data_IF_027067326651
#
_entry.id   IF_027067326651
#
_cell.length_a   1.000
_cell.length_b   1.000
_cell.length_c   1.000
_cell.angle_alpha   90.00
_cell.angle_beta   90.00
_cell.angle_gamma   90.00
#
_symmetry.space_group_name_H-M   'P 1'
#
loop_
_entity.id
_entity.type
_entity.pdbx_description
1 polymer ?
#
# COMPACT_ATOMS: atom_id res chain seq x y z
N UNK A 1 -4.55 3.81 -36.71
CA UNK A 1 -3.43 4.73 -35.64
C UNK A 1 -2.77 4.08 -35.16
N UNK A 2 -1.69 4.41 -35.52
CA UNK A 2 -0.43 3.52 -35.35
C UNK A 2 0.07 3.52 -34.19
N UNK A 3 0.71 2.29 -34.06
CA UNK A 3 1.97 1.76 -32.60
C UNK A 3 2.74 3.30 -32.13
N UNK A 4 2.81 4.16 -33.08
CA UNK A 4 3.94 5.15 -32.40
C UNK A 4 2.82 6.26 -31.88
N UNK A 5 1.73 6.33 -31.52
CA UNK A 5 1.01 6.90 -30.66
C UNK A 5 0.56 6.26 -29.87
N UNK A 6 0.57 5.09 -29.64
CA UNK A 6 0.33 3.94 -28.17
C UNK A 6 1.55 4.21 -27.26
N UNK A 7 3.29 4.43 -27.91
CA UNK A 7 4.03 4.15 -27.13
C UNK A 7 3.91 5.53 -26.58
N UNK A 8 3.80 6.73 -27.20
CA UNK A 8 3.71 7.98 -26.53
C UNK A 8 2.74 8.42 -25.26
N UNK A 9 1.68 7.92 -25.65
CA UNK A 9 0.78 7.70 -24.72
C UNK A 9 1.03 6.95 -23.50
N UNK A 10 1.41 5.84 -23.88
CA UNK A 10 2.60 5.09 -22.70
C UNK A 10 3.51 5.78 -21.90
N UNK A 11 3.98 6.67 -22.29
CA UNK A 11 5.07 7.35 -21.28
C UNK A 11 5.07 8.46 -20.47
N UNK A 12 3.61 9.18 -21.56
CA UNK A 12 2.99 9.76 -20.39
C UNK A 12 2.38 9.53 -19.43
N UNK A 13 1.95 8.57 -19.42
CA UNK A 13 1.09 7.43 -18.25
C UNK A 13 1.61 6.87 -17.65
N UNK A 14 2.98 6.58 -17.71
CA UNK A 14 3.49 6.14 -16.66
C UNK A 14 3.13 4.12 -16.58
N UNK A 15 2.77 4.31 -15.39
CA UNK A 15 2.24 2.61 -15.16
C UNK A 15 0.92 2.69 -15.06
N UNK A 16 0.16 3.84 -15.31
CA UNK A 16 -1.22 3.90 -15.75
C UNK A 16 -1.29 2.94 -17.02
N UNK A 17 -0.33 3.25 -17.84
CA UNK A 17 -0.24 3.18 -19.20
C UNK A 17 -0.11 1.12 -19.56
N UNK A 18 0.56 0.96 -18.24
CA UNK A 18 -0.27 -0.48 -18.54
C UNK A 18 -1.33 -0.84 -18.30
N UNK A 19 -2.00 -0.58 -17.62
CA UNK A 19 -3.29 -0.61 -17.60
C UNK A 19 -4.22 -0.61 -18.48
N UNK A 20 -4.33 0.63 -19.25
CA UNK A 20 -4.78 1.23 -20.38
C UNK A 20 -4.37 0.31 -21.53
N UNK A 21 -3.55 -0.26 -21.85
CA UNK A 21 -3.41 -0.90 -22.70
C UNK A 21 -4.03 -2.09 -22.80
N UNK A 22 -3.98 -2.72 -21.38
CA UNK A 22 -4.18 -4.12 -21.26
C UNK A 22 -5.97 -3.93 -21.34
N UNK A 23 -6.58 -3.08 -20.85
CA UNK A 23 -7.99 -3.21 -21.47
C UNK A 23 -8.41 -2.64 -22.65
N UNK A 24 -7.37 -2.06 -23.32
CA UNK A 24 -7.94 -1.82 -24.92
C UNK A 24 -7.29 -3.01 -25.26
N UNK A 25 -6.20 -3.89 -25.37
CA UNK A 25 -6.37 -5.17 -25.51
C UNK A 25 -7.48 -6.33 -25.85
N UNK A 26 -8.09 -6.03 -24.18
CA UNK A 26 -9.06 -6.76 -23.96
C UNK A 26 -10.39 -6.56 -24.88
N UNK A 27 -10.42 -5.13 -25.80
CA UNK A 27 -11.76 -4.90 -26.07
C UNK A 27 -11.70 -4.99 -27.75
N UNK A 28 -10.17 -5.07 -27.98
CA UNK A 28 -9.66 -5.81 -29.45
C UNK A 28 -9.35 -7.00 -29.25
N UNK A 29 -9.95 -7.74 -28.46
CA UNK A 29 -10.63 -9.31 -28.43
C UNK A 29 -9.04 -9.97 -28.48
N UNK A 30 -7.68 -9.22 -27.65
CA UNK A 30 -6.45 -9.61 -27.53
C UNK A 30 -5.84 -9.87 -26.27
N UNK A 31 -5.60 -11.24 -26.23
CA UNK A 31 -4.88 -11.26 -24.56
C UNK A 31 -3.83 -10.53 -23.82
N UNK A 32 -4.11 -9.57 -22.98
CA UNK A 32 -3.59 -8.34 -22.05
C UNK A 32 -2.83 -9.01 -21.52
N UNK A 33 -2.12 -10.71 -21.16
CA UNK A 33 -0.82 -10.98 -20.56
C UNK A 33 0.00 -11.20 -22.16
N UNK A 34 -0.30 -11.20 -23.36
CA UNK A 34 0.49 -11.57 -24.13
C UNK A 34 1.04 -9.98 -24.83
N UNK A 35 2.58 -10.34 -25.18
CA UNK A 35 3.23 -9.38 -25.83
C UNK A 35 3.57 -7.74 -24.51
N UNK A 36 5.10 -8.45 -24.13
CA UNK A 36 5.25 -7.26 -23.57
C UNK A 36 4.90 -6.35 -22.46
N UNK A 37 3.75 -6.69 -22.44
CA UNK A 37 2.68 -6.47 -20.64
C UNK A 37 3.00 -6.59 -20.20
N UNK A 38 4.06 -6.57 -18.67
CA UNK A 38 3.92 -6.39 -17.67
C UNK A 38 3.37 -6.01 -16.42
N UNK A 39 2.28 -7.26 -16.95
CA UNK A 39 0.11 -7.05 -16.32
C UNK A 39 0.46 -7.44 -15.05
N UNK A 40 0.43 -6.98 -13.83
CA UNK A 40 0.29 -7.26 -12.58
C UNK A 40 -0.95 -8.05 -12.38
N UNK A 41 -1.95 -6.99 -12.76
CA UNK A 41 -3.60 -6.81 -12.50
C UNK A 41 -4.17 -7.57 -12.92
N UNK A 42 -5.20 -8.30 -12.98
CA UNK A 42 -6.08 -8.79 -13.77
C UNK A 42 -7.16 -8.08 -14.95
N UNK A 43 -7.87 -8.33 -15.25
CA UNK A 43 -8.41 -8.04 -16.44
C UNK A 43 -9.81 -6.91 -16.23
N UNK A 44 -10.43 -7.25 -14.92
CA UNK A 44 -11.17 -6.70 -14.43
C UNK A 44 -11.02 -4.86 -14.49
N UNK A 45 -10.24 -4.78 -13.66
CA UNK A 45 -9.52 -3.57 -13.04
C UNK A 45 -9.13 -2.46 -14.72
N UNK A 46 -8.22 -3.37 -15.39
CA UNK A 46 -7.32 -2.79 -16.35
C UNK A 46 -8.74 -2.03 -17.41
N UNK A 47 -9.48 -3.30 -17.71
CA UNK A 47 -10.56 -2.55 -18.29
C UNK A 47 -11.47 -1.01 -17.50
N UNK A 48 -11.92 -1.57 -16.20
CA UNK A 48 -12.48 -0.10 -15.71
C UNK A 48 -11.67 1.30 -16.13
N UNK A 49 -9.73 1.08 -15.37
CA UNK A 49 -8.98 1.67 -15.83
C UNK A 49 -9.33 2.51 -16.80
N UNK A 50 -9.14 1.29 -17.99
CA UNK A 50 -9.95 1.71 -19.81
C UNK A 50 -10.50 2.83 -19.93
N UNK A 51 -11.70 2.66 -19.63
CA UNK A 51 -12.56 3.08 -19.34
C UNK A 51 -13.31 4.59 -19.34
N UNK A 52 -12.33 4.95 -17.77
CA UNK A 52 -12.04 6.19 -17.20
C UNK A 52 -11.13 6.76 -18.02
N UNK A 53 -10.28 5.90 -18.65
CA UNK A 53 -9.44 6.66 -19.67
C UNK A 53 -10.11 7.36 -21.00
N UNK A 54 -10.85 6.56 -21.15
CA UNK A 54 -11.44 6.81 -22.59
C UNK A 54 -12.94 7.94 -22.55
N UNK A 55 -13.27 8.09 -21.45
CA UNK A 55 -13.87 9.64 -21.00
C UNK A 55 -13.69 10.51 -20.48
N UNK A 56 -11.93 10.58 -19.82
CA UNK A 56 -10.64 11.82 -19.58
C UNK A 56 -10.43 12.42 -21.25
N UNK A 57 -10.76 12.42 -21.84
CA UNK A 57 -10.64 12.70 -23.64
C UNK A 57 -8.70 13.19 -23.84
N UNK A 58 -8.61 13.34 -22.32
CA UNK A 58 -6.83 13.66 -22.54
C UNK A 58 -6.65 12.74 -21.55
N UNK A 59 -4.73 12.40 -22.17
CA UNK A 59 -3.87 12.18 -21.10
C UNK A 59 -3.43 12.67 -19.99
N UNK A 60 -3.39 13.87 -19.94
CA UNK A 60 -3.05 14.77 -19.07
C UNK A 60 -4.41 14.77 -17.86
N UNK A 61 -5.23 15.29 -18.47
CA UNK A 61 -6.95 15.02 -17.54
C UNK A 61 -6.74 13.77 -16.92
N UNK A 62 -6.76 12.78 -17.52
CA UNK A 62 -6.41 11.56 -17.24
C UNK A 62 -5.53 11.50 -15.94
N UNK A 63 -4.32 11.51 -16.30
CA UNK A 63 -3.49 11.63 -15.08
C UNK A 63 -3.65 11.97 -13.85
N UNK A 64 -4.33 13.27 -14.31
CA UNK A 64 -5.03 14.02 -13.20
C UNK A 64 -6.05 13.81 -11.88
N UNK A 65 -7.06 13.11 -12.76
CA UNK A 65 -8.12 12.60 -12.10
C UNK A 65 -7.77 11.22 -11.41
N UNK A 66 -6.55 10.41 -11.92
CA UNK A 66 -5.47 9.59 -11.58
C UNK A 66 -5.07 9.89 -10.05
N UNK A 67 -4.44 10.65 -10.49
CA UNK A 67 -3.85 11.23 -8.87
C UNK A 67 -4.73 11.73 -8.36
N UNK A 68 -6.05 12.91 -8.14
CA UNK A 68 -7.09 13.50 -7.50
C UNK A 68 -7.61 12.34 -6.62
N UNK A 69 -7.88 10.91 -7.61
CA UNK A 69 -8.49 9.85 -6.75
C UNK A 69 -7.57 9.06 -6.10
N UNK A 70 -5.86 8.36 -6.23
CA UNK A 70 -5.35 8.49 -4.96
C UNK A 70 -5.08 9.70 -4.08
N UNK A 71 -4.75 10.62 -3.96
CA UNK A 71 -4.57 11.85 -2.76
C UNK A 71 -6.22 11.70 -1.81
N UNK A 72 -7.34 11.34 -2.83
CA UNK A 72 -8.34 11.21 -2.16
C UNK A 72 -8.54 9.46 -1.19
N UNK A 73 -8.10 8.68 -1.86
CA UNK A 73 -7.87 7.56 -1.32
C UNK A 73 -7.53 7.28 -0.12
N UNK A 74 -6.38 8.30 0.13
CA UNK A 74 -5.41 8.34 1.29
C UNK A 74 -5.69 8.79 2.37
N UNK A 75 -6.85 9.61 1.76
CA UNK A 75 -7.15 10.93 2.89
C UNK A 75 -8.20 10.17 3.59
N UNK A 76 -9.15 9.43 2.81
CA UNK A 76 -9.92 8.44 2.75
C UNK A 76 -9.47 7.60 4.10
N UNK A 77 -8.55 6.58 3.57
CA UNK A 77 -8.00 5.53 4.69
C UNK A 77 -7.98 6.30 5.97
N UNK A 78 -7.33 7.37 6.13
CA UNK A 78 -6.35 7.89 7.15
C UNK A 78 -7.82 8.53 7.97
N UNK A 79 -9.06 8.86 7.27
CA UNK A 79 -9.98 9.69 8.14
C UNK A 79 -11.08 8.40 8.62
N UNK A 80 -11.09 7.00 8.18
CA UNK A 80 -12.12 6.38 8.31
C UNK A 80 -11.28 5.27 9.52
N UNK A 81 -10.03 5.12 9.16
CA UNK A 81 -9.83 4.31 10.20
C UNK A 81 -9.05 5.01 11.51
N UNK A 82 -9.27 6.51 11.74
CA UNK A 82 -9.07 7.70 12.87
C UNK A 82 -7.81 7.07 14.03
N UNK A 83 -6.59 6.99 13.47
CA UNK A 83 -5.99 7.00 14.29
C UNK A 83 -5.77 7.91 15.73
N UNK A 84 -6.56 9.48 15.33
CA UNK A 84 -6.32 10.61 16.30
C UNK A 84 -6.79 11.56 15.73
N UNK A 85 -7.98 12.37 16.93
CA UNK A 85 -8.47 13.61 16.10
C UNK A 85 -7.57 14.61 16.04
N UNK A 86 -6.76 15.25 16.61
CA UNK A 86 -6.17 16.18 16.70
C UNK A 86 -4.46 15.71 15.32
N UNK A 87 -4.09 14.66 15.84
CA UNK A 87 -3.39 14.34 15.11
C UNK A 87 -3.82 14.04 12.82
N UNK A 88 -4.73 13.66 12.69
CA UNK A 88 -5.53 13.52 11.28
C UNK A 88 -5.08 14.30 10.37
N UNK A 89 -4.71 15.71 10.70
CA UNK A 89 -4.77 16.63 9.88
C UNK A 89 -3.08 16.35 9.62
N UNK A 90 -2.16 16.29 10.18
CA UNK A 90 -0.47 16.31 10.69
C UNK A 90 -0.04 15.00 9.83
N UNK A 91 -1.21 14.29 9.94
CA UNK A 91 -1.07 12.73 9.67
C UNK A 91 -1.06 12.78 8.14
N UNK A 92 -2.23 13.25 7.51
CA UNK A 92 -2.35 13.72 5.96
C UNK A 92 -1.37 14.09 5.79
N UNK A 93 -1.10 14.88 5.96
CA UNK A 93 0.17 16.10 5.85
C UNK A 93 1.83 15.23 5.64
N UNK A 94 1.63 14.52 6.59
CA UNK A 94 3.06 13.44 6.43
C UNK A 94 2.95 12.88 5.41
N UNK A 95 1.74 11.77 5.98
CA UNK A 95 1.93 10.67 4.78
C UNK A 95 1.68 11.45 3.16
N UNK A 96 1.10 12.63 2.85
CA UNK A 96 1.58 13.34 1.68
C UNK A 96 2.67 13.74 1.04
N UNK A 97 3.89 13.17 2.44
CA UNK A 97 4.77 14.36 2.10
C UNK A 97 5.97 12.73 2.22
N UNK A 98 5.81 11.44 2.13
CA UNK A 98 6.26 11.02 2.37
C UNK A 98 6.81 10.12 1.24
N UNK A 99 8.20 9.89 0.54
CA UNK A 99 8.68 9.22 -0.32
C UNK A 99 7.68 8.00 -0.93
N UNK A 100 7.37 6.99 -0.08
CA UNK A 100 6.49 6.20 -0.55
C UNK A 100 5.18 6.52 -1.38
N UNK A 101 4.42 7.91 -0.91
CA UNK A 101 3.38 8.17 -1.27
C UNK A 101 3.68 8.98 -2.77
N UNK A 102 5.22 9.68 -2.67
CA UNK A 102 5.55 10.47 -3.66
C UNK A 102 5.45 9.91 -4.97
N UNK A 103 6.07 8.29 -4.74
CA UNK A 103 6.02 7.68 -5.62
C UNK A 103 5.26 6.81 -5.96
N UNK A 104 3.82 6.55 -5.32
CA UNK A 104 2.58 6.55 -5.83
C UNK A 104 2.16 7.05 -6.76
N UNK A 105 2.21 8.66 -6.73
CA UNK A 105 1.57 9.89 -7.64
C UNK A 105 2.70 9.88 -8.20
N UNK A 106 4.03 9.89 -8.53
CA UNK A 106 4.99 10.27 -9.44
C UNK A 106 5.23 8.61 -11.10
N UNK A 107 5.20 7.86 -10.18
CA UNK A 107 5.04 6.41 -11.12
C UNK A 107 3.52 6.45 -11.42
N UNK A 108 2.75 6.44 -10.63
CA UNK A 108 0.78 6.55 -11.86
C UNK A 108 0.87 5.16 -11.16
N UNK A 109 1.07 4.80 -9.35
CA UNK A 109 0.19 3.93 -9.24
C UNK A 109 -0.86 3.99 -8.79
N UNK A 110 -1.41 3.05 -8.07
CA UNK A 110 -3.19 2.66 -7.46
C UNK A 110 -3.26 2.91 -6.30
N UNK A 111 -2.23 2.76 -5.39
CA UNK A 111 -1.93 2.12 -4.41
C UNK A 111 -3.30 3.22 -3.34
N UNK A 112 -2.77 4.12 -3.40
CA UNK A 112 -4.04 4.99 -2.71
C UNK A 112 -5.26 4.89 -3.26
N UNK A 113 -5.93 4.51 -4.13
CA UNK A 113 -7.16 4.42 -4.59
C UNK A 113 -7.37 3.27 -4.07
N UNK A 114 -6.83 1.94 -3.90
CA UNK A 114 -6.77 0.73 -3.40
C UNK A 114 -7.04 0.98 -1.47
N UNK A 115 -6.22 1.42 -1.02
CA UNK A 115 -6.52 2.11 0.33
C UNK A 115 -7.96 2.84 0.97
N UNK A 116 -7.73 3.55 -0.24
CA UNK A 116 -9.59 4.22 0.11
C UNK A 116 -10.60 3.25 -0.02
N UNK A 117 -11.02 2.40 -0.91
CA UNK A 117 -11.38 1.58 -1.63
C UNK A 117 -11.66 0.35 -0.53
N UNK A 118 -10.54 0.66 -0.24
CA UNK A 118 -10.58 -0.87 1.13
C UNK A 118 -11.24 -0.06 2.59
N UNK A 119 -10.89 1.42 2.42
CA UNK A 119 -11.36 1.96 3.49
C UNK A 119 -12.89 2.20 3.58
N UNK A 120 -13.35 2.23 2.46
CA UNK A 120 -14.70 2.74 2.28
C UNK A 120 -15.65 1.33 2.63
N UNK A 121 -14.74 0.36 1.71
CA UNK A 121 -15.70 -1.34 1.80
C UNK A 121 -15.93 -1.55 3.44
N UNK A 122 -14.58 -1.41 3.86
CA UNK A 122 -14.77 -1.82 5.71
C UNK A 122 -15.82 -0.40 5.85
N UNK A 123 -15.95 0.62 5.92
CA UNK A 123 -17.19 1.38 6.59
C UNK A 123 -18.27 0.91 5.94
N UNK A 124 -18.67 0.53 4.71
CA UNK A 124 -20.10 0.36 5.02
C UNK A 124 -20.19 -1.06 5.24
N UNK A 125 -19.46 -1.93 5.37
CA UNK A 125 -19.67 -3.37 6.05
C UNK A 125 -20.32 -3.50 7.52
N UNK A 126 -19.06 -2.36 8.18
CA UNK A 126 -19.02 -2.02 9.76
C UNK A 126 -21.13 -1.13 10.24
N UNK A 127 -20.95 -0.34 8.88
CA UNK A 127 -22.28 0.33 9.29
C UNK A 127 -23.41 -0.19 8.72
N UNK A 128 -23.74 -1.30 7.66
CA UNK A 128 -24.37 -2.61 8.09
C UNK A 128 -24.66 -3.37 9.29
N UNK A 129 -23.29 -3.82 9.41
CA UNK A 129 -23.36 -4.67 10.72
C UNK A 129 -23.90 -3.61 12.07
N UNK A 130 -23.52 -2.78 12.69
CA UNK A 130 -23.87 -1.88 13.09
C UNK A 130 -25.29 -1.43 13.34
N UNK A 131 -25.98 -2.08 12.19
CA UNK A 131 -26.95 -1.62 11.58
C UNK A 131 -27.96 0.02 11.58
N UNK A 132 -26.32 0.88 11.22
CA UNK A 132 -26.71 2.45 11.49
C UNK A 132 -26.96 3.08 9.87
N UNK A 133 -27.30 1.72 8.64
CA UNK A 133 -28.16 2.28 7.64
C UNK A 133 -29.65 1.99 7.81
N UNK A 134 -30.06 3.16 7.92
CA UNK A 134 -31.79 2.92 8.02
C UNK A 134 -32.80 2.38 6.34
N UNK A 135 -31.83 3.01 5.72
CA UNK A 135 -32.74 2.71 4.35
C UNK A 135 -32.63 1.44 3.77
N UNK A 136 -33.74 0.84 3.49
CA UNK A 136 -33.89 -0.44 3.03
C UNK A 136 -32.92 -0.35 1.97
N UNK A 137 -33.05 0.16 0.32
CA UNK A 137 -32.55 0.09 -0.70
C UNK A 137 -30.72 0.43 -0.31
N UNK A 138 -29.90 1.04 0.85
CA UNK A 138 -28.64 1.20 1.20
C UNK A 138 -28.36 -0.27 1.80
N UNK A 139 -29.35 -0.57 2.69
CA UNK A 139 -28.83 -1.71 3.03
C UNK A 139 -28.80 -3.20 2.09
N UNK A 140 -29.05 -3.19 0.99
CA UNK A 140 -29.00 -4.27 0.23
C UNK A 140 -27.61 -3.56 -1.21
N UNK A 141 -27.53 -2.40 -1.51
CA UNK A 141 -26.85 -1.46 -2.32
C UNK A 141 -25.26 -1.66 -1.62
N UNK A 142 -25.59 -1.47 -0.30
CA UNK A 142 -24.09 -1.20 0.28
C UNK A 142 -23.18 -2.21 0.11
N UNK A 143 -23.61 -3.52 1.02
CA UNK A 143 -22.66 -5.18 0.67
C UNK A 143 -22.22 -4.86 -0.72
N UNK A 144 -23.13 -5.13 -1.45
CA UNK A 144 -22.76 -5.22 -3.07
C UNK A 144 -21.39 -3.87 -3.64
N UNK A 145 -21.56 -2.45 -3.17
CA UNK A 145 -20.74 -1.59 -3.66
C UNK A 145 -19.22 -2.07 -2.52
N UNK A 146 -19.44 -2.19 -1.36
CA UNK A 146 -18.46 -2.91 -0.45
C UNK A 146 -17.56 -4.31 -1.11
N UNK A 147 -18.52 -4.85 -1.59
CA UNK A 147 -17.71 -6.20 -1.99
C UNK A 147 -17.28 -6.23 -3.37
N UNK A 148 -17.33 -5.26 -4.23
CA UNK A 148 -17.11 -4.88 -5.70
C UNK A 148 -15.34 -3.71 -5.43
N UNK A 149 -15.37 -3.23 -4.24
CA UNK A 149 -14.46 -2.50 -4.20
C UNK A 149 -13.16 -3.44 -3.37
N UNK A 150 -13.57 -4.41 -2.78
CA UNK A 150 -12.47 -5.65 -2.09
C UNK A 150 -12.23 -6.33 -3.28
N UNK A 151 -13.20 -6.77 -4.40
CA UNK A 151 -12.91 -7.74 -5.58
C UNK A 151 -11.96 -7.00 -6.86
N UNK A 152 -12.58 -5.29 -6.99
CA UNK A 152 -11.30 -4.32 -7.46
C UNK A 152 -10.03 -4.39 -6.72
N UNK A 153 -10.05 -4.33 -5.50
CA UNK A 153 -8.88 -4.43 -4.51
C UNK A 153 -7.72 -5.47 -5.23
N UNK A 154 -8.21 -6.72 -4.93
CA UNK A 154 -7.49 -7.97 -5.22
C UNK A 154 -6.97 -8.19 -6.62
N UNK A 155 -8.19 -7.54 -7.46
CA UNK A 155 -7.61 -7.94 -9.51
C UNK A 155 -6.53 -6.92 -9.41
N UNK A 156 -6.84 -5.71 -8.76
CA UNK A 156 -5.48 -4.62 -8.98
C UNK A 156 -4.06 -5.21 -8.54
N UNK A 157 -3.85 -5.35 -7.68
CA UNK A 157 -2.96 -5.36 -6.99
C UNK A 157 -2.94 -7.13 -5.69
N UNK A 158 -2.97 -7.84 -6.09
CA UNK A 158 -3.09 -9.07 -5.66
C UNK A 158 -1.77 -9.64 -4.31
N UNK A 159 -1.12 -8.86 -4.22
CA UNK A 159 -0.03 -8.82 -3.43
C UNK A 159 -0.96 -8.16 -2.12
N UNK A 160 -1.53 -7.46 -2.14
CA UNK A 160 -2.29 -6.69 -0.83
C UNK A 160 -3.22 -7.49 -0.62
N UNK A 161 -3.74 -8.79 -1.00
CA UNK A 161 -5.13 -9.57 -0.62
C UNK A 161 -5.11 -9.69 0.76
N UNK A 162 -4.12 -10.00 1.61
CA UNK A 162 -4.51 -10.22 2.90
C UNK A 162 -5.40 -8.85 3.82
N UNK A 163 -5.53 -7.46 3.33
CA UNK A 163 -6.36 -6.60 3.80
C UNK A 163 -7.89 -7.08 3.64
N UNK A 164 -8.54 -7.19 2.10
CA UNK A 164 -9.77 -7.54 2.07
C UNK A 164 -9.98 -8.43 2.72
N UNK A 165 -9.32 -9.69 2.69
CA UNK A 165 -9.53 -11.10 3.22
C UNK A 165 -9.71 -10.57 4.68
N UNK A 166 -8.95 -9.91 5.69
CA UNK A 166 -9.14 -9.46 7.14
C UNK A 166 -10.45 -8.64 7.03
N UNK A 167 -10.89 -8.35 6.40
CA UNK A 167 -12.36 -7.04 6.44
C UNK A 167 -13.47 -8.44 6.08
N UNK A 168 -13.25 -9.23 5.41
CA UNK A 168 -14.21 -10.43 5.02
C UNK A 168 -14.36 -11.78 6.12
N UNK A 169 -13.26 -11.67 6.64
CA UNK A 169 -13.29 -12.52 7.41
C UNK A 169 -14.07 -11.83 8.80
N UNK A 170 -13.74 -10.38 9.55
CA UNK A 170 -14.42 -9.64 10.52
C UNK A 170 -15.93 -9.69 10.08
N UNK A 171 -16.34 -9.61 8.98
CA UNK A 171 -17.71 -9.01 8.26
C UNK A 171 -18.81 -10.14 7.38
N UNK A 172 -18.20 -11.35 7.97
CA UNK A 172 -18.25 -13.28 7.54
C UNK A 172 -19.83 -13.19 7.14
N UNK A 173 -20.83 -12.50 7.85
CA UNK A 173 -22.12 -12.72 7.71
C UNK A 173 -22.47 -12.38 6.47
N UNK A 174 -22.02 -11.01 6.07
CA UNK A 174 -22.02 -10.78 4.52
C UNK A 174 -21.71 -10.94 3.25
N UNK A 175 -21.04 -12.25 3.65
CA UNK A 175 -20.50 -13.38 2.70
C UNK A 175 -21.10 -13.45 1.51
N UNK A 176 -22.47 -13.51 1.51
CA UNK A 176 -23.59 -13.81 0.51
C UNK A 176 -23.73 -12.56 -0.71
N UNK A 177 -23.01 -11.66 -0.17
CA UNK A 177 -23.24 -10.39 -1.15
C UNK A 177 -21.67 -10.05 -1.92
N UNK A 178 -20.84 -10.85 -0.98
CA UNK A 178 -19.13 -11.06 -2.11
C UNK A 178 -19.51 -11.91 -2.94
N UNK A 179 -19.92 -13.04 -2.83
CA UNK A 179 -20.55 -13.87 -3.58
C UNK A 179 -21.08 -13.45 -5.03
N UNK A 180 -21.99 -12.14 -4.84
CA UNK A 180 -22.09 -12.08 -6.10
C UNK A 180 -21.33 -11.18 -7.07
N UNK A 181 -20.41 -10.23 -6.71
CA UNK A 181 -19.54 -9.49 -6.66
C UNK A 181 -18.26 -10.19 -7.25
N UNK A 182 -18.48 -11.75 -7.13
CA UNK A 182 -17.42 -12.70 -7.16
C UNK A 182 -17.96 -13.41 -8.66
N UNK A 183 -19.45 -13.41 -8.92
CA UNK A 183 -20.17 -13.92 -10.02
C UNK A 183 -19.36 -13.02 -10.82
N UNK A 184 -19.76 -11.95 -11.00
CA UNK A 184 -19.69 -10.41 -11.79
C UNK A 184 -18.69 -11.09 -12.15
N UNK A 185 -17.34 -10.72 -11.31
CA UNK A 185 -16.25 -11.02 -11.79
C UNK A 185 -15.50 -12.16 -13.00
N UNK A 186 -16.25 -13.43 -12.24
CA UNK A 186 -16.26 -14.91 -13.33
C UNK A 186 -16.72 -14.62 -14.05
N UNK A 187 -18.25 -14.34 -14.21
CA UNK A 187 -18.73 -13.79 -15.63
C UNK A 187 -18.07 -12.84 -16.66
N UNK A 188 -17.09 -12.18 -16.12
CA UNK A 188 -16.03 -10.89 -16.38
C UNK A 188 -15.04 -11.99 -17.29
N UNK A 189 -14.48 -12.76 -16.40
CA UNK A 189 -13.29 -13.36 -16.55
C UNK A 189 -13.74 -14.67 -17.93
N UNK A 190 -14.40 -15.19 -17.81
CA UNK A 190 -15.08 -15.76 -18.48
C UNK A 190 -15.59 -15.46 -19.99
N UNK A 191 -16.37 -14.58 -20.26
CA UNK A 191 -16.84 -13.89 -21.23
C UNK A 191 -15.89 -13.26 -22.17
N UNK A 192 -14.58 -12.73 -21.35
CA UNK A 192 -13.68 -12.16 -22.59
C UNK A 192 -12.44 -13.37 -22.70
N UNK A 193 -12.54 -14.87 -21.60
CA UNK A 193 -11.53 -15.56 -22.00
C UNK A 193 -12.11 -16.11 -23.53
N UNK A 194 -13.74 -16.46 -23.78
CA UNK A 194 -14.32 -16.74 -24.95
C UNK A 194 -13.70 -15.91 -26.57
N UNK A 195 -14.10 -14.16 -25.95
CA UNK A 195 -13.35 -13.74 -26.82
C UNK A 195 -12.04 -13.59 -27.46
N UNK A 196 -11.67 -13.51 -26.52
CA UNK A 196 -9.69 -13.83 -26.62
C UNK A 196 -9.01 -15.58 -27.03
N UNK A 197 -10.19 -16.21 -26.96
CA UNK A 197 -9.95 -17.11 -27.37
C UNK A 197 -8.28 -17.86 -26.31
N UNK A 198 -8.81 -17.62 -24.96
CA UNK A 198 -7.46 -18.16 -24.32
C UNK A 198 -8.26 -18.04 -23.08
N UNK A 199 -7.89 -18.77 -22.06
CA UNK A 199 -8.53 -18.70 -20.24
C UNK A 199 -7.53 -18.21 -19.52
N UNK A 200 -8.14 -16.71 -19.63
CA UNK A 200 -6.98 -15.02 -19.01
C UNK A 200 -7.15 -15.35 -17.49
N UNK A 201 -7.29 -16.10 -16.91
CA UNK A 201 -7.52 -16.49 -15.30
C UNK A 201 -6.39 -17.22 -15.03
N UNK A 202 -5.89 -18.15 -16.23
CA UNK A 202 -4.61 -19.05 -15.75
C UNK A 202 -3.22 -18.30 -16.75
N UNK A 203 -3.76 -17.40 -17.75
CA UNK A 203 -2.60 -16.61 -18.04
C UNK A 203 -2.56 -15.43 -16.99
N UNK A 204 -3.04 -15.11 -16.47
CA UNK A 204 -2.92 -13.97 -15.28
C UNK A 204 -2.08 -14.90 -13.79
N UNK A 205 -2.19 -15.65 -13.83
CA UNK A 205 -1.45 -16.22 -12.72
C UNK A 205 0.07 -16.93 -13.60
N UNK A 206 0.17 -17.43 -15.07
CA UNK A 206 1.47 -17.41 -15.18
C UNK A 206 2.01 -16.00 -15.38
N UNK A 207 1.27 -15.28 -15.83
CA UNK A 207 2.26 -14.23 -15.89
C UNK A 207 2.77 -13.23 -14.46
N UNK A 208 1.92 -13.60 -13.91
CA UNK A 208 2.46 -13.29 -12.25
C UNK A 208 3.63 -13.95 -11.89
N UNK A 209 3.62 -15.39 -12.01
CA UNK A 209 4.78 -16.01 -11.62
C UNK A 209 5.79 -15.44 -12.77
N UNK A 210 5.43 -15.22 -13.95
CA UNK A 210 7.43 -14.86 -14.69
C UNK A 210 7.47 -13.54 -13.89
N UNK A 211 6.13 -12.44 -13.84
CA UNK A 211 6.68 -11.05 -12.89
C UNK A 211 7.61 -11.20 -11.79
N UNK A 212 6.79 -12.27 -11.06
CA UNK A 212 7.35 -12.57 -9.71
C UNK A 212 9.27 -12.56 -10.01
N UNK A 213 9.21 -14.17 -10.45
CA UNK A 213 10.56 -14.27 -10.69
C UNK A 213 11.67 -13.67 -11.04
N UNK A 214 11.00 -12.64 -12.11
CA UNK A 214 11.60 -11.51 -12.49
C UNK A 214 12.50 -10.52 -11.86
N UNK A 215 10.93 -9.93 -10.64
CA UNK A 215 11.11 -8.86 -10.12
C UNK A 215 12.06 -9.28 -8.44
N UNK A 216 12.25 -11.15 -8.09
CA UNK A 216 12.66 -11.30 -7.33
C UNK A 216 14.14 -11.50 -7.41
N UNK A 217 14.45 -11.25 -8.92
CA UNK A 217 16.05 -11.02 -9.19
C UNK A 217 16.87 -10.18 -8.38
N UNK A 218 17.97 -10.24 -7.70
CA UNK A 218 18.47 -9.51 -6.55
C UNK A 218 18.78 -8.71 -7.10
N UNK A 219 19.32 -8.48 -8.57
CA UNK A 219 19.39 -7.14 -9.60
C UNK A 219 18.28 -6.61 -10.10
N UNK A 220 17.07 -6.58 -9.44
CA UNK A 220 15.96 -5.76 -9.61
C UNK A 220 15.97 -4.64 -9.15
N UNK A 221 16.00 -3.68 -9.74
CA UNK A 221 16.29 -2.06 -8.77
C UNK A 221 15.00 -1.75 -8.21
N UNK A 222 13.31 -2.35 -8.30
CA UNK A 222 12.39 -1.70 -7.77
C UNK A 222 12.18 -2.57 -6.80
N UNK A 223 12.57 -3.61 -6.67
CA UNK A 223 12.39 -4.40 -5.05
C UNK A 223 12.78 -3.77 -3.94
N UNK A 224 12.09 -3.48 -2.89
CA UNK A 224 12.90 -3.28 -1.65
C UNK A 224 12.35 -4.58 -0.56
N UNK A 225 12.42 -4.74 0.94
CA UNK A 225 12.30 -5.70 1.74
C UNK A 225 13.17 -6.41 2.46
N UNK A 226 12.76 -7.47 3.26
CA UNK A 226 14.15 -8.16 4.35
C UNK A 226 14.63 -8.96 2.78
N UNK A 227 13.95 -9.65 2.09
CA UNK A 227 14.32 -10.27 1.05
C UNK A 227 15.69 -9.87 0.74
N UNK A 228 16.01 -8.95 0.12
CA UNK A 228 16.90 -8.25 -0.10
C UNK A 228 18.56 -8.35 0.54
N UNK A 229 17.92 -7.93 1.95
CA UNK A 229 18.96 -8.17 2.96
C UNK A 229 19.44 -9.93 3.52
N UNK A 230 18.23 -10.66 2.85
CA UNK A 230 18.85 -12.35 2.85
C UNK A 230 19.37 -12.43 1.41
N UNK A 231 19.31 -12.24 0.30
CA UNK A 231 20.10 -12.20 -0.82
C UNK A 231 21.69 -11.45 -0.56
N UNK A 232 21.67 -10.49 -0.45
CA UNK A 232 23.01 -10.18 0.29
C UNK A 232 23.81 -11.10 1.00
N UNK A 233 23.09 -11.61 1.93
CA UNK A 233 23.80 -12.17 2.92
C UNK A 233 24.28 -13.96 2.52
N UNK A 234 23.76 -14.08 1.17
CA UNK A 234 24.03 -15.33 0.67
C UNK A 234 23.35 -16.70 1.16
N UNK A 235 22.07 -16.69 1.37
CA UNK A 235 21.35 -17.39 2.23
C UNK A 235 21.39 -19.32 1.13
N UNK A 236 21.28 -20.11 1.57
CA UNK A 236 20.45 -21.27 0.53
C UNK A 236 19.81 -21.28 -0.19
N UNK A 237 19.56 -21.19 -1.53
CA UNK A 237 18.74 -21.08 -2.55
C UNK A 237 17.39 -21.87 -2.21
N UNK A 238 17.20 -22.93 -1.51
CA UNK A 238 16.34 -23.52 -1.11
C UNK A 238 15.73 -22.86 0.16
N UNK A 239 16.20 -22.23 1.28
CA UNK A 239 15.45 -21.24 1.54
C UNK A 239 15.17 -19.89 1.11
N UNK A 240 16.03 -19.48 0.08
CA UNK A 240 15.24 -18.38 -0.79
C UNK A 240 14.27 -18.69 -1.05
N UNK A 241 13.85 -20.06 -1.47
CA UNK A 241 12.41 -19.44 -2.05
C UNK A 241 11.68 -20.41 -1.29
N UNK A 242 11.66 -20.90 -0.31
CA UNK A 242 10.35 -21.38 1.21
C UNK A 242 10.40 -20.27 1.77
N UNK A 243 11.18 -19.41 2.40
CA UNK A 243 10.99 -18.82 3.59
C UNK A 243 10.42 -17.61 2.82
N UNK A 244 9.89 -17.13 2.53
CA UNK A 244 8.83 -16.19 1.69
C UNK A 244 7.41 -16.36 2.22
N UNK A 245 7.16 -17.67 1.48
CA UNK A 245 5.72 -18.61 1.72
C UNK A 245 5.50 -18.32 3.23
N UNK A 246 6.55 -19.25 3.74
CA UNK A 246 6.23 -19.89 5.01
C UNK A 246 6.23 -17.85 6.26
N UNK A 247 7.04 -17.31 5.89
CA UNK A 247 7.03 -16.30 6.21
C UNK A 247 5.45 -15.09 5.79
N UNK A 248 5.30 -15.50 4.75
CA UNK A 248 3.47 -14.56 4.49
C UNK A 248 2.37 -15.66 4.90
N UNK A 249 2.62 -16.77 4.88
CA UNK A 249 1.70 -17.78 5.66
C UNK A 249 1.45 -17.54 7.18
N UNK A 250 2.68 -17.59 7.59
CA UNK A 250 2.77 -17.08 9.18
C UNK A 250 2.64 -15.58 9.59
N UNK A 251 2.88 -14.45 8.71
CA UNK A 251 1.83 -12.99 9.44
C UNK A 251 0.83 -13.16 8.89
N UNK A 252 0.23 -14.04 7.78
CA UNK A 252 -1.30 -13.64 7.82
C UNK A 252 -2.04 -14.72 8.84
N UNK A 253 -1.87 -15.14 9.19
CA UNK A 253 -2.34 -16.58 10.63
C UNK A 253 -1.52 -15.17 11.97
N UNK A 254 -0.62 -14.33 12.36
CA UNK A 254 -0.74 -13.41 13.20
C UNK A 254 -1.35 -12.52 13.04
N UNK A 255 -1.96 -11.99 11.79
CA UNK A 255 -2.87 -11.01 11.29
C UNK A 255 -3.91 -11.18 11.49
N UNK A 256 -4.68 -12.39 11.40
CA UNK A 256 -5.68 -12.96 11.60
C UNK A 256 -6.17 -13.05 13.44
N UNK A 257 -5.40 -13.69 14.41
CA UNK A 257 -5.20 -13.87 15.91
C UNK A 257 -5.28 -12.31 16.46
N UNK A 258 -4.39 -11.24 15.58
CA UNK A 258 -4.18 -10.21 16.09
C UNK A 258 -5.55 -9.30 15.78
N UNK A 259 -6.68 -9.42 14.57
CA UNK A 259 -7.79 -9.27 13.95
C UNK A 259 -9.30 -9.81 15.65
N UNK A 260 -8.90 -11.17 16.38
CA UNK A 260 -9.25 -11.53 17.11
C UNK A 260 -9.33 -10.35 18.72
N UNK A 261 -7.92 -10.50 18.69
CA UNK A 261 -7.37 -9.54 20.08
C UNK A 261 -7.21 -8.34 19.67
N UNK A 262 -6.68 -7.43 18.96
CA UNK A 262 -6.08 -6.10 19.03
C UNK A 262 -7.16 -5.38 18.28
N UNK A 263 -7.71 -6.06 17.35
CA UNK A 263 -8.68 -5.50 16.83
C UNK A 263 -8.34 -5.09 15.06
N UNK A 264 -9.10 -4.60 14.33
CA UNK A 264 -8.86 -4.00 12.62
C UNK A 264 -7.54 -3.59 12.41
N UNK A 265 -6.99 -2.30 13.11
CA UNK A 265 -5.75 -1.46 13.03
C UNK A 265 -4.70 -2.11 13.28
N UNK A 266 -4.06 -3.30 14.32
CA UNK A 266 -3.25 -3.93 14.36
C UNK A 266 -3.11 -5.22 13.34
N UNK A 267 -4.41 -5.90 12.83
CA UNK A 267 -4.38 -6.95 11.85
C UNK A 267 -3.90 -6.69 10.52
N UNK A 268 -4.52 -5.21 10.31
CA UNK A 268 -3.82 -4.45 9.21
C UNK A 268 -2.35 -3.88 8.90
N UNK A 269 -2.27 -3.48 10.12
CA UNK A 269 -0.31 -3.51 9.88
C UNK A 269 0.41 -4.43 10.04
N UNK A 270 -0.27 -5.72 10.41
CA UNK A 270 0.48 -7.04 10.50
C UNK A 270 0.46 -7.54 8.95
N UNK A 271 -0.78 -7.11 8.18
CA UNK A 271 -0.99 -7.88 7.20
C UNK A 271 -0.03 -6.98 5.58
N UNK A 272 0.21 -5.63 6.08
CA UNK A 272 0.86 -5.21 5.54
C UNK A 272 2.27 -5.26 5.69
N UNK A 273 2.77 -5.41 6.65
CA UNK A 273 4.33 -5.90 7.60
C UNK A 273 4.74 -6.99 6.69
N UNK A 274 3.59 -8.35 6.49
CA UNK A 274 3.82 -9.37 5.80
C UNK A 274 4.47 -9.70 4.31
N UNK A 275 3.33 -8.15 3.72
CA UNK A 275 3.87 -7.93 2.13
C UNK A 275 5.68 -7.66 2.32
N UNK A 276 6.02 -7.00 3.38
CA UNK A 276 7.14 -6.37 3.23
C UNK A 276 8.40 -7.41 3.65
N UNK A 277 8.25 -8.72 4.56
CA UNK A 277 8.68 -9.69 4.49
C UNK A 277 8.68 -10.56 3.31
N UNK A 278 7.74 -10.28 2.73
CA UNK A 278 7.68 -11.18 1.44
C UNK A 278 8.63 -11.00 0.26
N UNK A 279 8.83 -11.34 -0.80
CA UNK A 279 9.82 -11.88 -1.88
C UNK A 279 9.87 -10.37 -2.92
N UNK A 280 8.66 -9.69 -3.05
CA UNK A 280 8.21 -8.64 -3.79
C UNK A 280 7.64 -7.52 -3.38
N UNK A 281 8.05 -6.44 -3.00
CA UNK A 281 7.90 -5.50 -2.62
C UNK A 281 8.37 -4.14 -2.97
N UNK A 282 7.49 -3.21 -3.66
CA UNK A 282 7.91 -2.18 -4.02
C UNK A 282 7.86 -1.16 -3.07
N UNK A 283 8.38 0.27 -2.87
CA UNK A 283 8.41 1.20 -2.05
C UNK A 283 7.20 2.05 -1.68
N UNK A 284 6.14 2.32 -3.15
CA UNK A 284 5.20 2.71 -3.29
C UNK A 284 4.52 1.65 -2.55
N UNK A 285 4.26 0.77 -1.98
CA UNK A 285 3.69 -0.66 -1.22
C UNK A 285 3.69 -0.02 0.22
N UNK A 286 4.50 0.75 0.53
CA UNK A 286 4.66 1.03 1.88
C UNK A 286 3.88 1.83 2.44
N UNK A 287 2.99 2.62 1.52
CA UNK A 287 2.32 3.73 2.07
C UNK A 287 0.95 3.68 3.08
N UNK A 288 0.32 2.25 2.65
CA UNK A 288 -0.46 1.85 3.94
C UNK A 288 0.15 1.62 5.19
N UNK A 289 0.94 1.25 5.57
CA UNK A 289 1.97 0.91 6.99
C UNK A 289 2.10 2.31 7.56
N UNK A 290 1.83 3.19 6.58
CA UNK A 290 2.55 4.74 7.52
C UNK A 290 1.93 5.62 8.36
N UNK A 291 0.20 5.31 7.83
CA UNK A 291 -0.49 5.66 8.41
C UNK A 291 -0.67 5.45 9.96
N UNK A 292 -0.11 4.03 10.43
CA UNK A 292 -0.27 3.23 11.49
C UNK A 292 1.06 3.77 12.03
N UNK A 293 2.51 3.19 11.78
CA UNK A 293 3.66 3.65 12.09
C UNK A 293 3.81 5.63 12.28
N UNK A 294 3.13 5.83 11.58
CA UNK A 294 3.33 7.71 12.10
C UNK A 294 2.64 7.63 13.82
N UNK A 295 1.43 7.39 13.76
CA UNK A 295 0.20 6.77 14.61
C UNK A 295 1.30 6.36 15.91
N UNK A 296 1.88 5.36 15.90
CA UNK A 296 2.46 4.97 17.06
C UNK A 296 3.77 5.48 17.31
N UNK A 297 4.20 6.27 16.27
CA UNK A 297 5.61 6.85 16.68
C UNK A 297 5.09 8.42 17.43
N UNK A 298 4.05 8.76 16.81
CA UNK A 298 3.93 10.22 17.32
C UNK A 298 3.23 10.19 18.99
N UNK A 299 2.61 8.93 19.05
CA UNK A 299 2.55 8.44 20.32
C UNK A 299 3.67 7.96 21.44
N UNK A 300 4.87 7.93 21.16
CA UNK A 300 5.86 6.94 21.50
C UNK A 300 6.51 7.97 22.73
N UNK A 301 6.95 7.53 23.79
CA UNK A 301 7.94 8.22 24.99
C UNK A 301 8.81 8.56 24.47
N UNK A 302 9.20 8.02 23.63
CA UNK A 302 10.60 8.80 23.09
C UNK A 302 10.74 9.14 21.83
N UNK A 303 10.16 10.49 22.57
CA UNK A 303 10.28 11.42 20.88
C UNK A 303 11.27 11.45 20.21
N UNK A 304 12.93 11.61 20.02
CA UNK A 304 14.02 11.18 19.46
C UNK A 304 13.96 10.25 18.53
N UNK A 305 13.44 8.93 18.70
CA UNK A 305 13.09 7.90 18.24
C UNK A 305 12.46 7.68 17.07
N UNK A 306 11.41 8.56 18.06
CA UNK A 306 9.88 8.96 16.60
C UNK A 306 10.70 10.06 15.47
N UNK A 307 11.37 10.93 15.76
CA UNK A 307 11.89 12.27 15.29
C UNK A 307 12.84 11.34 13.87
N UNK A 308 13.67 10.54 14.48
CA UNK A 308 14.73 9.30 13.69
C UNK A 308 13.74 8.58 12.47
N UNK A 309 13.23 7.80 13.09
CA UNK A 309 12.43 7.32 12.27
C UNK A 309 11.39 8.03 11.13
N UNK A 310 10.89 8.93 12.02
CA UNK A 310 9.91 9.97 10.56
C UNK A 310 11.00 10.18 9.57
N UNK A 311 12.15 10.84 9.63
CA UNK A 311 13.00 11.18 8.94
C UNK A 311 13.67 9.60 7.97
N UNK A 312 13.78 9.05 8.47
CA UNK A 312 14.33 7.77 8.22
C UNK A 312 12.82 7.43 6.67
N UNK A 313 11.94 7.16 7.05
CA UNK A 313 10.91 7.59 5.76
C UNK A 313 10.99 8.64 4.74
N UNK A 314 11.10 9.91 4.94
CA UNK A 314 11.68 10.61 4.56
C UNK A 314 12.53 11.09 3.20
N UNK A 315 14.17 10.81 3.80
CA UNK A 315 15.24 10.55 3.06
C UNK A 315 15.53 9.10 2.68
N UNK A 316 14.43 8.07 2.54
CA UNK A 316 15.03 7.20 1.48
C UNK A 316 15.15 6.81 0.23
N UNK A 317 15.27 7.80 -0.48
CA UNK A 317 14.67 7.62 -1.72
C UNK A 317 15.52 9.06 -1.70
N UNK A 318 16.38 9.55 -3.43
CA UNK A 318 16.47 10.46 -3.90
C UNK A 318 15.50 10.20 -5.41
N UNK A 319 15.02 11.52 -5.61
CA UNK A 319 14.18 12.57 -6.13
C UNK A 319 14.65 13.43 -7.14
N UNK A 320 14.90 14.07 -8.25
CA UNK A 320 15.54 14.86 -8.53
C UNK A 320 13.89 16.25 -8.84
N UNK A 321 13.02 15.32 -9.56
CA UNK A 321 12.61 16.44 -10.34
C UNK A 321 11.15 17.39 -9.43
N UNK A 322 11.20 16.71 -8.23
CA UNK A 322 9.91 17.44 -7.71
C UNK A 322 10.05 17.81 -6.09
N UNK A 323 11.12 17.76 -6.08
CA UNK A 323 12.19 18.02 -4.90
C UNK A 323 11.42 18.97 -3.86
N UNK A 324 11.64 20.36 -4.41
CA UNK A 324 11.40 21.62 -3.62
C UNK A 324 9.69 21.52 -3.48
N UNK A 325 8.75 21.28 -4.32
CA UNK A 325 7.54 21.34 -4.19
C UNK A 325 7.25 20.67 -2.47
N UNK A 326 7.91 19.13 -2.65
CA UNK A 326 7.35 18.03 -1.86
C UNK A 326 8.48 18.41 0.02
N UNK A 327 9.60 19.05 -0.68
CA UNK A 327 10.15 19.34 0.40
C UNK A 327 9.28 20.90 1.54
N UNK A 328 8.82 21.56 0.68
CA UNK A 328 7.86 22.66 1.41
C UNK A 328 6.68 22.07 2.27
N UNK A 329 6.42 21.25 1.75
CA UNK A 329 5.18 20.17 2.43
C UNK A 329 5.83 19.32 3.71
N UNK A 330 6.60 18.86 2.99
CA UNK A 330 7.52 18.54 4.28
C UNK A 330 8.10 18.73 5.43
N UNK A 331 8.04 20.34 5.07
CA UNK A 331 8.75 21.17 5.94
C UNK A 331 7.08 21.37 7.14
N UNK A 332 6.61 21.77 6.25
CA UNK A 332 5.15 22.02 6.92
C UNK A 332 4.64 21.38 7.86
N UNK A 333 4.67 19.87 7.54
CA UNK A 333 3.55 18.60 7.86
C UNK A 333 5.11 18.53 9.44
N UNK A 334 5.83 18.97 9.29
CA UNK A 334 7.22 18.87 10.59
C UNK A 334 6.52 19.76 11.58
N UNK A 335 6.69 21.00 11.07
CA UNK A 335 6.31 22.31 11.73
C UNK A 335 5.00 21.85 12.44
N UNK A 336 3.90 21.39 11.81
CA UNK A 336 2.74 20.87 12.31
C UNK A 336 2.76 19.94 13.13
N UNK A 337 3.95 18.98 12.99
CA UNK A 337 4.09 18.13 14.02
C UNK A 337 4.51 18.59 15.24
N UNK A 338 5.46 19.31 15.31
CA UNK A 338 6.08 20.15 16.24
C UNK A 338 4.81 20.90 17.32
N UNK A 339 4.12 21.36 16.53
CA UNK A 339 2.99 22.28 17.14
C UNK A 339 1.98 21.03 17.89
N UNK A 340 2.15 19.79 17.52
CA UNK A 340 1.15 19.01 17.84
C UNK A 340 2.14 18.11 19.64
N UNK A 341 3.50 18.44 19.45
CA UNK A 341 3.86 17.68 20.98
C UNK A 341 3.68 18.61 22.40
N UNK A 342 3.62 17.56 23.27
CA UNK A 342 2.70 17.85 24.26
C UNK A 342 4.52 19.31 25.00
N UNK A 343 4.99 19.21 24.80
CA UNK A 343 6.36 20.08 25.57
C UNK A 343 7.60 20.61 24.70
N UNK A 344 8.15 21.54 25.25
CA UNK A 344 9.45 22.01 24.38
C UNK A 344 10.59 21.16 24.72
N UNK A 345 10.90 20.18 25.31
CA UNK A 345 11.61 18.83 25.96
C UNK A 345 10.91 17.64 24.57
N UNK A 346 9.88 17.83 24.36
CA UNK A 346 9.65 16.54 23.32
C UNK A 346 9.81 16.90 21.94
N UNK A 347 9.33 18.33 21.59
CA UNK A 347 9.69 19.14 20.25
C UNK A 347 11.78 18.96 20.23
N UNK A 348 12.05 19.66 20.89
CA UNK A 348 13.66 19.02 21.48
C UNK A 348 13.97 17.67 20.98
N UNK A 349 13.95 16.22 21.03
CA UNK A 349 14.16 15.18 21.56
C UNK A 349 13.98 14.79 19.96
N UNK A 350 12.75 15.48 19.69
CA UNK A 350 12.14 15.07 18.31
C UNK A 350 13.00 15.52 17.20
N UNK A 351 13.34 16.78 17.62
CA UNK A 351 14.21 17.68 16.23
C UNK A 351 15.26 16.91 16.57
N UNK A 352 16.04 16.83 17.15
CA UNK A 352 17.80 16.05 17.49
C UNK A 352 17.60 14.80 16.83
N UNK A 353 16.37 13.41 17.01
CA UNK A 353 16.38 12.76 16.82
C UNK A 353 16.14 12.62 14.72
N UNK A 354 15.38 13.50 14.25
CA UNK A 354 15.57 13.60 12.98
C UNK A 354 16.97 14.31 12.70
N UNK A 355 17.85 14.91 13.51
CA UNK A 355 19.10 15.41 12.50
C UNK A 355 19.75 15.05 12.84
N UNK A 356 19.87 13.85 13.78
CA UNK A 356 20.59 12.35 14.01
C UNK A 356 20.92 11.75 12.87
N UNK A 357 19.22 11.37 12.08
CA UNK A 357 19.33 10.36 10.82
C UNK A 357 20.08 10.83 9.82
N UNK A 358 20.69 12.28 9.78
CA UNK A 358 21.47 12.48 8.68
C UNK A 358 22.87 11.48 8.68
N UNK A 359 23.97 11.95 9.63
CA UNK A 359 25.10 11.52 10.11
C UNK A 359 24.76 9.98 9.93
N UNK A 360 24.02 9.29 10.31
CA UNK A 360 23.34 7.52 10.43
C UNK A 360 23.31 7.13 9.00
N UNK A 361 22.34 8.11 8.14
CA UNK A 361 22.10 7.64 6.91
C UNK A 361 23.70 8.03 6.17
N UNK A 362 24.11 8.88 6.20
CA UNK A 362 25.65 9.00 5.17
C UNK A 362 26.80 7.98 5.86
N UNK A 363 26.84 7.43 7.33
CA UNK A 363 27.56 6.70 7.62
C UNK A 363 27.38 5.40 7.06
N UNK A 364 25.94 5.34 7.17
CA UNK A 364 25.29 3.73 6.45
C UNK A 364 25.97 3.64 5.01
N UNK A 365 25.49 4.63 4.31
CA UNK A 365 26.25 4.23 2.55
C UNK A 365 27.70 4.55 2.67
N UNK A 366 28.37 5.59 3.35
CA UNK A 366 29.63 5.83 2.43
C UNK A 366 31.24 4.74 3.55
N UNK A 367 30.50 4.02 4.72
CA UNK A 367 31.25 4.01 5.54
C UNK A 367 31.15 2.23 4.87
N UNK A 368 29.95 1.69 5.34
CA UNK A 368 29.70 0.19 4.53
C UNK A 368 29.52 0.09 3.39
N UNK A 369 29.64 0.67 2.21
CA UNK A 369 29.56 0.72 0.99
C UNK A 369 28.68 -0.48 0.67
N UNK A 370 27.69 -0.52 1.15
CA UNK A 370 26.51 -0.88 0.82
C UNK A 370 25.85 -0.70 -0.64
N UNK A 371 25.53 -2.14 -1.25
CA UNK A 371 24.31 -2.13 -2.36
C UNK A 371 23.11 -1.35 -2.01
N UNK A 372 22.80 -0.31 -2.81
CA UNK A 372 21.47 0.60 -2.73
C UNK A 372 20.47 0.11 -1.89
N UNK A 373 19.85 -1.17 -3.03
CA UNK A 373 18.89 -1.53 -2.27
C UNK A 373 18.67 -2.65 -1.14
N UNK A 374 19.84 -2.69 -0.59
CA UNK A 374 20.52 -3.09 0.97
C UNK A 374 20.20 -2.37 1.41
N UNK A 375 20.70 -1.13 1.49
CA UNK A 375 20.86 0.02 2.20
C UNK A 375 19.20 0.42 2.36
N UNK A 376 18.52 0.75 1.22
CA UNK A 376 17.41 0.85 1.33
C UNK A 376 16.16 0.14 2.07
N UNK A 377 16.59 -1.31 1.55
CA UNK A 377 15.72 -1.85 2.53
C UNK A 377 15.99 -2.14 4.30
N UNK A 378 17.05 -1.81 4.18
CA UNK A 378 17.37 -1.61 5.66
C UNK A 378 17.04 0.00 6.86
N UNK A 379 17.10 0.56 6.33
CA UNK A 379 16.41 2.21 6.02
C UNK A 379 14.99 1.55 6.53
N UNK A 380 14.24 1.44 5.26
CA UNK A 380 12.61 1.01 5.53
C UNK A 380 12.56 0.10 6.95
N UNK A 381 13.18 -0.98 7.54
CA UNK A 381 12.90 -1.44 8.43
C UNK A 381 12.93 -0.72 9.70
N UNK A 382 13.70 0.35 9.78
CA UNK A 382 13.84 1.34 11.06
C UNK A 382 12.29 1.95 11.36
N UNK A 383 11.38 2.16 10.57
CA UNK A 383 10.65 2.84 11.36
C UNK A 383 9.54 1.98 11.89
N UNK A 384 9.67 0.34 11.33
CA UNK A 384 9.02 -0.94 11.42
C UNK A 384 9.57 -1.18 12.67
N UNK A 385 10.55 -1.26 13.41
CA UNK A 385 11.03 -1.84 14.62
C UNK A 385 11.02 -0.74 15.59
N UNK A 386 11.03 0.92 15.39
CA UNK A 386 10.19 1.53 16.55
C UNK A 386 9.26 1.38 16.67
N UNK A 387 8.63 1.61 15.47
CA UNK A 387 6.81 1.63 15.96
C UNK A 387 6.62 0.21 16.46
N UNK A 388 6.73 -0.48 16.35
CA UNK A 388 6.77 -2.21 17.14
C UNK A 388 7.58 -2.00 18.97
N UNK A 389 8.35 -1.37 18.98
CA UNK A 389 8.92 -0.45 20.29
C UNK A 389 7.75 0.16 20.91
N UNK A 390 7.43 0.97 20.54
CA UNK A 390 6.48 1.86 21.01
C UNK A 390 4.67 1.48 21.19
N UNK A 391 4.79 0.17 20.33
CA UNK A 391 3.40 -0.58 20.79
C UNK A 391 3.33 -1.24 21.92
N UNK A 392 4.94 -1.75 22.20
CA UNK A 392 4.86 -2.95 23.13
C UNK A 392 4.50 -1.71 24.55
N UNK A 393 4.96 -0.80 24.64
CA UNK A 393 5.19 0.30 25.76
C UNK A 393 3.57 0.74 26.16
N UNK A 394 3.04 0.87 24.83
CA UNK A 394 1.59 1.29 24.83
C UNK A 394 1.21 0.06 25.78
N UNK A 395 0.91 -1.06 25.01
CA UNK A 395 0.24 -2.25 26.08
C UNK A 395 0.59 -2.54 27.05
N UNK A 396 2.05 -2.56 27.85
CA UNK A 396 2.25 -2.03 29.06
C UNK A 396 1.56 -1.45 30.12
N UNK A 397 1.47 -0.27 29.73
CA UNK A 397 0.83 0.88 30.49
C UNK A 397 -0.79 0.33 30.62
N UNK A 398 -1.48 -0.23 29.73
CA UNK A 398 -2.58 -0.23 29.62
C UNK A 398 -3.17 -1.89 30.81
N UNK A 399 -1.71 -2.70 31.07
CA UNK A 399 -1.73 -3.57 31.76
C UNK A 399 -1.69 -3.44 33.16
N UNK A 400 -0.33 -2.26 33.27
CA UNK A 400 -0.65 -1.70 34.85
C UNK A 400 -1.97 -1.09 35.43
N UNK A 401 -2.39 -0.09 34.72
CA UNK A 401 -3.85 0.26 34.96
C UNK A 401 -4.96 -0.53 35.06
N UNK A 402 -4.91 -1.72 34.60
CA UNK A 402 -5.75 -2.50 34.70
C UNK A 402 -5.93 -3.34 36.56
N UNK A 403 -4.42 -3.29 36.78
CA UNK A 403 -4.01 -4.03 37.94
C UNK A 403 -4.69 -3.26 39.23
N UNK A 404 -4.22 -2.02 39.09
CA UNK A 404 -4.47 -0.94 40.05
C UNK A 404 -5.67 -0.62 40.75
N UNK A 405 -6.69 -1.51 39.43
CA UNK A 405 -8.14 -0.87 40.09
C UNK A 405 -8.92 -2.69 40.24
#
# INVERSE_FOLDING_TARGET
>A
MDGFDIQARNESLRDYGVWVRAGENLLLDKNPYMEDVILKSGTFSSLMIYLLFKLSFDNYLFFLIMQALNILGVITYLYIFRFTSTASTVMIFLMLTFSSTREVLVNGQTTGILIGGFAIAYKLLDAIHNQEIKSKYLRYFAPFLASLFLIVGLDLKPNLMLMPFLVLIKHYKEFRVFFLSLVLWIIHQFYFSLKVNDLLFFSWIKNLREVVSYETNPNFFGSIGVWQVFNFANLPALFLEVAPVITFLTMGLISLLALKRWGINVAIFLAFFANYLYTYFHFYSFTPLLAYLIFKLLNHKYHGISGFAISSMQFSFNYESLTILFLSFGVLAILLTLYTLPSYKATFYFCLGWVAFIPVKLGLFAILDLEPLVAKSIVALIPIVFSIFGSWELYGKKKSDKISH
#
